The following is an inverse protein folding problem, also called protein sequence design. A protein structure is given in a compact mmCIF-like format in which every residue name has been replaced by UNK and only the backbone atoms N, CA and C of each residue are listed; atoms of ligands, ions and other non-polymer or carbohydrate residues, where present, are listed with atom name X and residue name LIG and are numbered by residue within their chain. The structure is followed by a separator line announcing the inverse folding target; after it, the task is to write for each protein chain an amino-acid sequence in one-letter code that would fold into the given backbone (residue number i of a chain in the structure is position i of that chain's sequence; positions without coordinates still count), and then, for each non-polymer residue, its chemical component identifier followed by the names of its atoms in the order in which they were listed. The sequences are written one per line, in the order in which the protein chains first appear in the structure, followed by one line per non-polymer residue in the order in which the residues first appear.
data_IF_390946094486
#
_entry.id   IF_390946094486
#
_cell.length_a   1.000
_cell.length_b   1.000
_cell.length_c   1.000
_cell.angle_alpha   90.00
_cell.angle_beta   90.00
_cell.angle_gamma   90.00
#
_symmetry.space_group_name_H-M   'P 1'
#
loop_
_entity.id
_entity.type
_entity.pdbx_description
1 polymer ?
#
# COMPACT_ATOMS: atom_id res chain seq x y z
N UNK A 1 -6.90 -5.35 25.76
CA UNK A 1 -5.96 -6.06 25.65
C UNK A 1 -4.51 -5.22 25.27
N UNK A 2 -3.44 -5.10 25.24
CA UNK A 2 -2.36 -4.59 25.45
C UNK A 2 -1.43 -4.66 23.96
N UNK A 3 -1.63 -5.62 23.59
CA UNK A 3 -1.40 -5.97 21.70
C UNK A 3 -2.37 -6.69 20.91
N UNK A 4 -2.83 -6.24 20.19
CA UNK A 4 -3.72 -6.89 18.92
C UNK A 4 -2.92 -7.44 18.24
N UNK A 5 -3.41 -9.27 17.49
CA UNK A 5 -3.47 -9.87 16.69
C UNK A 5 -4.02 -10.27 15.48
N UNK A 6 -3.75 -10.41 14.27
CA UNK A 6 -4.68 -10.69 13.19
C UNK A 6 -3.59 -11.44 12.49
N UNK A 7 -4.72 -12.93 12.86
CA UNK A 7 -3.64 -14.40 11.74
C UNK A 7 -3.61 -13.77 10.20
N UNK A 8 -2.67 -14.60 9.64
CA UNK A 8 -2.24 -14.95 8.27
C UNK A 8 -3.67 -14.65 7.85
N UNK A 9 -4.65 -15.56 7.80
CA UNK A 9 -5.81 -15.86 6.87
C UNK A 9 -6.66 -14.76 7.11
N UNK A 10 -6.95 -13.96 8.61
CA UNK A 10 -7.48 -12.98 8.37
C UNK A 10 -7.31 -11.26 7.98
N UNK A 11 -5.34 -11.18 7.86
CA UNK A 11 -4.60 -10.49 6.88
C UNK A 11 -4.21 -10.95 5.47
N UNK A 12 -3.12 -11.33 5.51
CA UNK A 12 -1.91 -11.45 4.39
C UNK A 12 -2.76 -12.00 3.26
N UNK A 13 -3.70 -13.04 3.51
CA UNK A 13 -4.66 -14.20 2.33
C UNK A 13 -5.99 -13.43 2.35
N UNK A 14 -6.25 -12.18 2.93
CA UNK A 14 -7.48 -11.62 2.81
C UNK A 14 -7.07 -10.90 1.64
N UNK A 15 -8.01 -10.83 0.36
CA UNK A 15 -8.20 -10.13 -1.45
C UNK A 15 -8.36 -8.54 -0.53
N UNK A 16 -7.65 -7.61 -0.80
CA UNK A 16 -7.96 -6.02 -0.07
C UNK A 16 -9.07 -5.50 -0.82
N UNK A 17 -9.69 -4.44 -0.03
CA UNK A 17 -11.23 -4.42 -1.09
C UNK A 17 -10.42 -3.51 -2.48
N UNK A 18 -11.66 -3.81 -3.79
CA UNK A 18 -10.99 -2.77 -4.52
C UNK A 18 -11.05 -1.78 -4.54
N UNK A 19 -10.00 0.13 -5.07
CA UNK A 19 -9.74 0.56 -5.00
C UNK A 19 -10.29 1.48 -6.09
N UNK A 20 -9.74 0.87 -7.37
CA UNK A 20 -9.48 1.03 -8.37
C UNK A 20 -9.58 0.17 -9.77
N UNK A 21 -9.63 0.19 -11.01
CA UNK A 21 -9.42 -0.48 -12.32
C UNK A 21 -8.32 -2.30 -11.62
N UNK A 22 -7.46 -1.80 -11.30
CA UNK A 22 -6.42 -2.67 -11.14
C UNK A 22 -5.64 -2.79 -9.55
N UNK A 23 -6.21 -2.05 -8.75
CA UNK A 23 -5.49 -1.79 -7.20
C UNK A 23 -6.54 -1.64 -6.11
N UNK A 24 -6.08 -2.39 -5.42
CA UNK A 24 -6.95 -3.19 -4.07
C UNK A 24 -5.96 -2.80 -2.94
N UNK A 25 -6.74 -1.92 -1.79
CA UNK A 25 -6.16 -1.70 -0.78
C UNK A 25 -7.16 -1.92 0.60
N UNK A 26 -6.71 -2.34 1.68
CA UNK A 26 -7.25 -2.50 2.72
C UNK A 26 -8.30 -3.84 2.42
N UNK A 27 -9.70 -3.46 4.10
CA UNK A 27 -9.38 -2.97 4.97
C UNK A 27 -8.59 -2.47 5.84
N UNK A 28 -8.05 -1.54 6.62
CA UNK A 28 -7.34 -1.75 7.90
C UNK A 28 -7.18 -3.04 8.70
N UNK A 29 -5.77 -3.19 8.69
CA UNK A 29 -5.48 -4.66 9.59
C UNK A 29 -5.49 -3.80 10.86
N UNK A 30 -4.88 -2.99 11.31
CA UNK A 30 -4.89 -2.20 12.78
C UNK A 30 -4.93 -0.53 12.40
N UNK A 31 -5.33 -0.08 13.21
CA UNK A 31 -5.82 1.67 13.33
C UNK A 31 -5.49 2.03 14.73
N UNK A 32 -4.38 2.81 15.20
CA UNK A 32 -3.67 3.15 16.57
C UNK A 32 -4.24 3.71 17.01
N UNK A 33 -4.42 3.37 18.70
CA UNK A 33 -6.13 4.27 19.15
C UNK A 33 -4.93 5.71 19.78
N UNK A 34 -4.98 6.76 18.72
CA UNK A 34 -4.90 7.94 18.91
C UNK A 34 -5.68 8.77 18.37
N UNK A 35 -5.57 10.29 18.72
CA UNK A 35 -6.16 11.75 17.80
C UNK A 35 -6.39 11.58 16.63
N UNK A 36 -7.15 11.76 15.98
CA UNK A 36 -7.77 11.29 14.33
C UNK A 36 -6.31 12.36 14.18
N UNK A 37 -5.68 13.27 14.13
CA UNK A 37 -4.73 13.87 13.47
C UNK A 37 -3.74 12.82 13.83
N UNK A 38 -3.52 12.32 14.69
CA UNK A 38 -2.28 11.65 14.67
C UNK A 38 -2.22 10.13 14.75
N UNK A 39 -3.38 9.61 14.23
CA UNK A 39 -3.60 8.12 13.59
C UNK A 39 -2.71 7.15 12.79
N UNK A 40 -2.49 6.11 13.05
CA UNK A 40 -1.68 5.74 12.00
C UNK A 40 -2.26 4.05 11.86
N UNK A 41 -2.53 4.30 10.50
CA UNK A 41 -3.60 2.72 10.27
C UNK A 41 -2.46 1.87 8.89
N UNK A 42 -2.65 0.80 9.57
CA UNK A 42 -1.59 -0.34 8.07
C UNK A 42 -2.96 -1.43 7.64
N UNK A 43 -2.09 -1.96 6.75
CA UNK A 43 -2.79 -2.97 5.97
C UNK A 43 -2.32 -3.37 4.96
N UNK A 44 -2.30 -4.37 3.93
CA UNK A 44 -2.23 -5.00 2.66
C UNK A 44 -2.30 -3.69 1.57
N UNK A 45 -1.76 -3.93 0.46
CA UNK A 45 -1.90 -3.35 -0.72
C UNK A 45 -1.83 -4.08 -2.05
N UNK A 46 -2.48 -3.80 -2.90
CA UNK A 46 -1.95 -4.74 -4.14
C UNK A 46 -2.19 -4.51 -5.39
N UNK A 47 -1.17 -4.50 -6.47
CA UNK A 47 -1.50 -3.88 -7.87
C UNK A 47 -1.28 -4.63 -8.28
N UNK A 48 -2.58 -5.35 -9.51
CA UNK A 48 -2.26 -6.32 -10.63
C UNK A 48 -2.03 -5.93 -11.98
N UNK A 49 -1.74 -6.23 -12.55
CA UNK A 49 -1.73 -5.52 -14.03
C UNK A 49 -3.08 -4.84 -14.89
N UNK A 50 -2.37 -4.34 -15.44
CA UNK A 50 -3.49 -3.49 -16.50
C UNK A 50 -3.04 -2.00 -16.25
N UNK A 51 -4.01 -1.02 -15.93
CA UNK A 51 -4.35 0.17 -16.10
C UNK A 51 -3.37 0.44 -14.54
N UNK A 52 -2.29 1.82 -15.31
CA UNK A 52 -1.21 2.33 -14.01
C UNK A 52 -2.35 3.21 -12.68
N UNK A 53 -1.81 2.79 -11.40
CA UNK A 53 -2.36 3.69 -10.30
C UNK A 53 -1.56 4.72 -10.32
N UNK A 54 -2.02 5.94 -10.66
CA UNK A 54 -1.24 7.41 -10.16
C UNK A 54 -1.94 7.92 -8.99
N UNK A 55 -1.68 8.18 -7.98
CA UNK A 55 -2.01 8.55 -6.90
C UNK A 55 -1.20 9.65 -6.02
N UNK A 56 -1.67 10.79 -5.87
CA UNK A 56 -1.19 11.99 -5.07
C UNK A 56 -1.45 11.65 -3.00
N UNK A 57 -0.44 11.72 -2.57
CA UNK A 57 -0.77 11.56 -1.30
C UNK A 57 -0.78 12.56 -0.53
N UNK A 58 -1.99 12.50 0.06
CA UNK A 58 -2.52 13.20 1.03
C UNK A 58 -2.06 13.11 2.59
N UNK A 59 -0.98 11.93 2.54
CA UNK A 59 -0.43 11.65 4.01
C UNK A 59 0.63 10.96 4.10
N UNK A 60 1.56 10.66 4.80
CA UNK A 60 2.89 10.21 4.67
C UNK A 60 2.16 9.05 4.61
N UNK A 61 2.90 7.77 3.97
CA UNK A 61 3.07 6.54 4.06
C UNK A 61 4.86 5.86 3.45
N UNK A 62 4.43 4.57 4.52
CA UNK A 62 5.35 4.08 3.77
C UNK A 62 4.96 2.35 3.63
N UNK A 63 6.22 1.76 2.53
CA UNK A 63 5.41 0.31 2.17
C UNK A 63 6.73 -0.20 2.35
N UNK A 64 6.20 -1.87 2.75
CA UNK A 64 7.32 -3.05 2.30
C UNK A 64 6.77 -3.87 1.45
N UNK A 65 7.61 -4.24 0.30
CA UNK A 65 7.22 -4.92 -0.64
C UNK A 65 6.67 -6.82 -0.09
N UNK A 66 6.01 -7.47 0.03
CA UNK A 66 6.15 -8.59 -0.08
C UNK A 66 6.12 -9.58 -0.78
N UNK A 67 5.79 -9.34 -2.08
CA UNK A 67 5.90 -10.56 -3.27
C UNK A 67 5.44 -9.52 -4.15
N UNK A 68 6.31 -10.39 -5.26
CA UNK A 68 6.06 -9.94 -6.89
C UNK A 68 5.76 -11.15 -7.96
N UNK A 69 4.85 -11.09 -8.43
CA UNK A 69 5.07 -11.98 -10.01
C UNK A 69 4.91 -10.99 -11.49
N UNK A 70 5.50 -10.85 -11.75
CA UNK A 70 5.58 -10.39 -13.05
C UNK A 70 6.82 -9.04 -12.96
N UNK A 71 6.66 -7.95 -13.33
CA UNK A 71 7.52 -7.04 -12.98
C UNK A 71 6.60 -6.01 -12.49
N UNK A 72 7.03 -5.31 -11.42
CA UNK A 72 6.15 -4.07 -10.33
C UNK A 72 7.02 -3.15 -10.59
N UNK A 73 6.75 -1.85 -11.37
CA UNK A 73 7.58 -0.45 -11.31
C UNK A 73 6.55 0.25 -10.29
N UNK A 74 7.12 1.21 -9.59
CA UNK A 74 6.47 2.67 -8.20
C UNK A 74 7.74 3.47 -9.25
N UNK A 75 7.13 4.57 -9.59
CA UNK A 75 8.19 6.03 -10.17
C UNK A 75 7.34 7.05 -9.13
N UNK A 76 7.96 7.69 -9.18
CA UNK A 76 7.49 9.52 -9.08
C UNK A 76 7.06 10.47 -9.98
N UNK A 77 6.86 11.43 -9.80
CA UNK A 77 6.24 12.65 -10.61
C UNK A 77 7.92 13.07 -11.07
N UNK A 78 9.11 12.83 -10.66
CA UNK A 78 10.50 13.63 -10.98
C UNK A 78 11.10 12.70 -12.24
N UNK A 79 10.17 11.19 -12.48
CA UNK A 79 10.75 10.62 -13.59
C UNK A 79 11.62 9.17 -12.50
N UNK A 80 11.78 9.26 -11.47
CA UNK A 80 12.58 8.35 -10.57
C UNK A 80 11.56 7.11 -10.89
N UNK A 81 11.85 5.76 -10.85
CA UNK A 81 11.70 4.67 -11.15
C UNK A 81 12.18 3.38 -11.01
N UNK A 82 11.92 2.51 -10.18
CA UNK A 82 12.66 1.36 -9.46
C UNK A 82 11.46 0.03 -10.03
N UNK A 83 12.56 -0.51 -10.34
CA UNK A 83 11.09 -2.27 -10.19
C UNK A 83 11.90 -2.78 -8.96
N UNK A 84 10.78 -2.71 -8.77
CA UNK A 84 10.41 -3.29 -6.76
C UNK A 84 10.45 -5.16 -6.97
N UNK A 85 11.21 -5.38 -5.97
CA UNK A 85 11.32 -6.38 -5.46
C UNK A 85 10.80 -7.19 -3.79
N UNK A 86 10.23 -8.35 -3.57
CA UNK A 86 10.17 -8.38 -2.27
C UNK A 86 11.09 -8.64 -1.36
N UNK A 87 11.03 -7.14 -0.38
CA UNK A 87 11.79 -6.85 0.77
C UNK A 87 12.05 -5.47 0.34
N UNK A 88 11.72 -4.88 -1.10
CA UNK A 88 11.97 -3.77 -0.89
C UNK A 88 11.17 -2.49 0.06
N UNK A 89 11.64 -1.48 0.48
CA UNK A 89 10.90 -0.68 0.85
C UNK A 89 10.62 1.35 0.24
N UNK A 90 9.94 1.42 0.30
CA UNK A 90 9.49 2.79 0.05
C UNK A 90 8.61 4.17 0.91
N UNK A 91 8.92 5.00 0.86
CA UNK A 91 8.69 6.50 1.69
C UNK A 91 8.10 7.27 0.64
N UNK A 92 6.58 7.24 0.83
CA UNK A 92 5.66 8.33 0.00
C UNK A 92 5.31 9.73 0.86
N UNK A 93 6.15 10.89 0.69
CA UNK A 93 5.92 12.58 1.51
C UNK A 93 4.61 12.54 1.21
N UNK A 94 4.04 12.89 2.12
CA UNK A 94 2.67 13.87 1.93
C UNK A 94 2.85 14.68 0.86
N UNK A 95 1.94 15.02 -0.32
CA UNK A 95 2.11 15.81 -1.73
C UNK A 95 2.91 15.28 -2.63
N UNK A 96 3.46 13.82 -2.37
CA UNK A 96 3.82 13.18 -3.80
C UNK A 96 3.48 12.51 -4.65
N UNK A 97 3.38 12.43 -5.90
CA UNK A 97 2.53 11.49 -7.12
C UNK A 97 3.45 10.38 -7.33
N UNK A 98 2.81 9.11 -6.75
CA UNK A 98 3.17 8.02 -7.54
C UNK A 98 2.45 7.01 -8.00
N UNK A 99 3.46 6.41 -9.03
CA UNK A 99 2.78 5.67 -10.09
C UNK A 99 2.99 4.02 -9.98
N UNK A 100 1.63 3.44 -9.86
CA UNK A 100 1.94 1.88 -9.75
C UNK A 100 1.83 1.14 -10.78
N UNK A 101 2.46 0.24 -11.73
CA UNK A 101 2.51 -0.29 -12.80
C UNK A 101 3.00 -2.19 -12.38
N UNK A 102 1.83 -2.56 -12.80
CA UNK A 102 2.47 -4.08 -12.62
C UNK A 102 2.46 -4.75 -14.37
N UNK A 103 3.29 -5.77 -14.81
CA UNK A 103 3.64 -5.93 -16.30
C UNK A 103 3.26 -7.80 -16.14
N UNK A 104 2.33 -8.44 -16.51
CA UNK A 104 2.71 -10.22 -15.98
C UNK A 104 2.03 -10.40 -14.67
N UNK A 105 1.72 -9.71 -13.68
CA UNK A 105 1.08 -10.49 -12.73
C UNK A 105 0.44 -9.65 -12.03
N UNK A 106 0.97 -9.33 -10.39
CA UNK A 106 1.24 -8.31 -8.95
C UNK A 106 2.37 -8.13 -8.06
N UNK A 107 2.13 -7.05 -7.65
CA UNK A 107 2.86 -6.82 -6.42
C UNK A 107 1.98 -6.51 -5.50
N UNK A 108 2.55 -7.13 -4.23
CA UNK A 108 1.78 -6.86 -3.00
C UNK A 108 2.30 -6.89 -1.74
N UNK A 109 2.05 -5.21 -1.04
CA UNK A 109 2.80 -4.63 -0.02
C UNK A 109 2.30 -4.78 1.15
N UNK A 110 2.76 -4.22 2.34
CA UNK A 110 2.39 -4.23 3.65
C UNK A 110 2.54 -2.55 3.58
N UNK A 111 1.74 -1.68 4.01
CA UNK A 111 1.90 -0.20 4.20
C UNK A 111 1.43 0.46 5.47
N UNK A 112 1.96 1.13 5.87
CA UNK A 112 1.47 2.08 7.49
C UNK A 112 1.66 3.77 6.92
N UNK A 113 0.48 3.98 7.18
CA UNK A 113 0.18 5.55 6.99
C UNK A 113 -0.52 6.13 8.32
N UNK A 114 -0.25 7.60 8.01
CA UNK A 114 -0.76 8.87 8.79
C UNK A 114 -2.12 9.00 8.10
N UNK A 115 -2.80 7.80 8.45
CA UNK A 115 -4.51 7.99 8.02
C UNK A 115 -5.51 7.65 8.83
N UNK A 116 -6.61 7.84 9.01
CA UNK A 116 -7.38 7.35 9.62
C UNK A 116 -8.29 6.16 9.25
N UNK A 117 -9.21 5.34 9.90
CA UNK A 117 -9.52 4.11 9.08
C UNK A 117 -10.03 4.12 7.82
N UNK A 118 -9.36 3.45 7.04
CA UNK A 118 -9.82 3.14 5.54
C UNK A 118 -10.35 4.25 4.91
N UNK A 119 -9.72 5.67 5.31
CA UNK A 119 -9.25 6.23 4.07
C UNK A 119 -8.61 6.61 3.27
N UNK A 120 -9.27 7.16 1.69
CA UNK A 120 -9.00 6.58 0.43
C UNK A 120 -7.34 7.52 -0.27
#
# INVERSE_FOLDING_TARGET
MPMLYRPRKEGYEVTPTKIGPTSFLGPDVFVSDAPEDKQISCGFYKQVEGEKLVYTYSYDEMKVILDVVGTYYISDETGYKVEAQAGDVFYFKKGTTITFENIGGYGYAWYTGLRTRDAL
#
